data_IF_813354727118
#
_entry.id   IF_813354727118
#
_cell.length_a   1.000
_cell.length_b   1.000
_cell.length_c   1.000
_cell.angle_alpha   90.00
_cell.angle_beta   90.00
_cell.angle_gamma   90.00
#
_symmetry.space_group_name_H-M   'P 1'
#
loop_
_entity.id
_entity.type
_entity.pdbx_description
1 polymer ?
#
# COMPACT_ATOMS: atom_id res chain seq x y z
N UNK A 1 -0.72 8.36 -8.72
CA UNK A 1 -0.76 9.36 -7.98
C UNK A 1 -2.12 8.33 -6.81
N UNK A 2 -3.19 7.72 -7.53
CA UNK A 2 -4.56 7.19 -6.58
C UNK A 2 -4.48 6.40 -5.69
N UNK A 3 -2.92 5.38 -5.77
CA UNK A 3 -2.37 4.82 -4.74
C UNK A 3 -1.97 4.99 -3.94
N UNK A 4 -1.58 6.22 -3.57
CA UNK A 4 -0.97 6.86 -2.36
C UNK A 4 -2.02 7.91 -1.82
N UNK A 5 -3.18 8.32 -2.35
CA UNK A 5 -4.42 8.69 -2.18
C UNK A 5 -5.09 7.94 -1.18
N UNK A 6 -5.63 6.33 -1.20
CA UNK A 6 -6.76 5.63 -0.78
C UNK A 6 -6.50 5.25 0.85
N UNK A 7 -5.37 5.45 1.14
CA UNK A 7 -5.07 5.20 2.85
C UNK A 7 -5.62 6.09 3.53
N UNK A 8 -6.20 5.55 4.51
CA UNK A 8 -6.66 6.36 5.76
C UNK A 8 -6.12 6.40 6.90
N UNK A 9 -6.24 7.76 7.53
CA UNK A 9 -5.81 7.82 8.74
C UNK A 9 -4.20 7.87 8.92
N UNK A 10 -3.59 8.04 7.94
CA UNK A 10 -1.98 8.39 7.51
C UNK A 10 -2.13 9.64 6.45
N UNK A 11 -1.22 10.21 6.56
CA UNK A 11 -0.88 11.72 5.80
C UNK A 11 0.75 11.80 5.34
N UNK A 12 0.96 12.90 4.58
CA UNK A 12 2.31 13.13 4.11
C UNK A 12 3.26 12.07 3.33
N UNK A 13 4.24 12.07 3.31
CA UNK A 13 5.09 11.63 3.24
C UNK A 13 5.24 9.82 3.32
N UNK A 14 4.90 9.23 3.78
CA UNK A 14 4.77 7.93 5.28
C UNK A 14 3.15 7.59 4.25
N UNK A 15 2.10 8.09 3.93
CA UNK A 15 1.31 7.52 3.29
C UNK A 15 1.09 6.97 1.95
N UNK A 16 1.99 7.71 1.31
CA UNK A 16 2.76 7.64 -0.48
C UNK A 16 3.37 6.39 -0.17
N UNK A 17 5.04 6.40 0.39
CA UNK A 17 5.69 5.69 0.87
C UNK A 17 5.50 4.09 1.10
N UNK A 18 4.50 4.10 2.30
CA UNK A 18 3.72 2.70 2.57
C UNK A 18 2.83 1.73 1.52
N UNK A 19 1.98 2.89 1.30
CA UNK A 19 1.28 2.41 -0.08
C UNK A 19 1.62 2.15 -1.15
N UNK A 20 2.85 2.77 -1.66
CA UNK A 20 3.80 1.83 -2.53
C UNK A 20 4.47 0.51 -2.35
N UNK A 21 4.92 0.59 -1.17
CA UNK A 21 5.82 -0.73 -0.53
C UNK A 21 4.67 -1.83 -0.96
N UNK A 22 3.99 -1.42 -0.47
CA UNK A 22 2.23 -2.25 -0.06
C UNK A 22 1.89 -2.78 -1.45
N UNK A 23 1.64 -2.35 -2.10
CA UNK A 23 1.32 -2.23 -3.39
C UNK A 23 2.73 -3.62 -4.25
N UNK A 24 3.57 -3.13 -3.82
CA UNK A 24 4.99 -3.65 -4.40
C UNK A 24 5.27 -5.46 -3.82
N UNK A 25 4.49 -5.25 -2.81
CA UNK A 25 4.39 -6.56 -2.17
C UNK A 25 3.28 -7.58 -2.26
N UNK A 26 1.83 -6.87 -2.59
CA UNK A 26 0.77 -7.36 -2.91
C UNK A 26 0.98 -7.98 -4.89
N UNK A 27 2.11 -7.32 -5.45
CA UNK A 27 2.70 -7.77 -6.65
C UNK A 27 3.39 -8.92 -6.80
N UNK A 28 4.27 -8.98 -5.71
CA UNK A 28 5.05 -10.32 -5.39
C UNK A 28 6.39 -9.66 -5.89
N UNK A 29 6.53 -8.18 -6.20
CA UNK A 29 7.76 -7.71 -6.75
C UNK A 29 8.84 -7.33 -4.97
N UNK A 30 8.33 -7.33 -4.19
CA UNK A 30 8.69 -7.07 -3.15
C UNK A 30 8.47 -8.32 -2.12
N UNK A 31 9.59 -9.15 -0.91
CA UNK A 31 8.29 -9.97 -0.03
C UNK A 31 8.51 -9.13 1.33
N UNK A 32 8.76 -8.16 1.26
CA UNK A 32 8.01 -7.33 2.68
C UNK A 32 8.25 -5.55 1.91
N UNK A 33 6.94 -5.42 2.96
CA UNK A 33 6.79 -3.70 3.31
C UNK A 33 7.25 -3.21 4.68
N UNK A 34 8.08 -3.63 5.25
CA UNK A 34 8.71 -3.48 6.14
C UNK A 34 9.09 -1.92 6.12
N UNK A 35 9.10 -0.83 7.23
CA UNK A 35 9.48 0.76 7.06
C UNK A 35 9.94 1.18 8.45
N UNK A 36 10.97 1.49 8.34
CA UNK A 36 12.10 2.22 9.50
C UNK A 36 11.12 2.79 10.61
N UNK A 37 11.71 2.59 11.79
CA UNK A 37 11.15 2.57 12.89
C UNK A 37 11.11 4.62 12.67
N UNK A 38 10.11 5.45 13.45
CA UNK A 38 8.51 4.38 14.02
C UNK A 38 7.47 4.29 13.38
N UNK A 39 7.74 4.48 12.31
CA UNK A 39 6.49 3.70 10.96
C UNK A 39 6.51 2.90 10.81
N UNK A 40 5.13 2.28 11.46
CA UNK A 40 4.55 1.15 10.75
C UNK A 40 4.05 0.82 9.41
N UNK A 41 4.39 -0.19 9.15
CA UNK A 41 3.84 -1.09 7.37
C UNK A 41 2.28 -1.15 7.68
N UNK A 42 1.72 -0.66 6.44
CA UNK A 42 -0.01 -0.79 6.04
C UNK A 42 -0.31 -2.30 6.57
N UNK A 43 -1.46 -2.29 7.39
CA UNK A 43 -1.87 -3.82 7.65
C UNK A 43 -3.34 -3.19 7.59
N UNK A 44 -4.39 -4.27 7.52
CA UNK A 44 -5.73 -4.24 8.06
C UNK A 44 -6.62 -3.49 6.86
N UNK A 45 -7.59 -2.53 6.96
CA UNK A 45 -8.35 -1.99 5.90
C UNK A 45 -7.43 -0.95 4.73
N UNK A 46 -6.41 -0.45 5.13
CA UNK A 46 -5.33 0.30 4.26
C UNK A 46 -4.68 -0.76 3.28
N UNK A 47 -4.49 -2.11 3.87
CA UNK A 47 -4.01 -3.01 3.03
C UNK A 47 -5.18 -3.32 1.98
N UNK A 48 -6.31 -3.68 2.40
CA UNK A 48 -7.12 -3.80 1.43
C UNK A 48 -7.37 -2.89 0.45
N UNK A 49 -7.81 -1.48 0.68
CA UNK A 49 -7.83 -0.39 -0.07
C UNK A 49 -7.01 -0.45 -1.08
N UNK A 50 -5.65 -0.68 -1.06
CA UNK A 50 -4.47 -0.84 -1.42
C UNK A 50 -4.80 -1.79 -2.84
N UNK A 51 -5.03 -3.26 -2.03
CA UNK A 51 -5.34 -4.55 -2.95
C UNK A 51 -6.71 -3.90 -4.16
N UNK A 52 -7.27 -3.31 -3.16
CA UNK A 52 -9.07 -3.35 -4.37
C UNK A 52 -8.45 -1.99 -5.71
N UNK A 53 -7.23 -0.82 -5.21
CA UNK A 53 -6.84 -0.11 -6.47
C UNK A 53 -5.94 -1.14 -7.58
N UNK A 54 -5.42 -1.92 -7.07
CA UNK A 54 -4.45 -2.56 -8.25
C UNK A 54 -5.38 -3.67 -8.77
N UNK A 55 -6.48 -4.55 -7.86
CA UNK A 55 -7.64 -4.94 -8.86
C UNK A 55 -8.64 -3.96 -9.75
N UNK A 56 -8.36 -3.04 -9.44
CA UNK A 56 -9.64 -2.18 -10.48
C UNK A 56 -8.39 -1.22 -11.79
N UNK A 57 -7.53 -1.57 -11.63
CA UNK A 57 -6.10 -1.26 -12.57
C UNK A 57 -5.85 -2.33 -13.36
N UNK A 58 -6.13 -3.66 -12.91
CA UNK A 58 -5.87 -4.56 -13.66
C UNK A 58 -4.14 -5.42 -13.23
N UNK A 59 -3.53 -4.58 -12.57
CA UNK A 59 -2.60 -5.13 -12.08
C UNK A 59 -2.06 -6.42 -11.08
N UNK A 60 -3.70 -6.50 -10.11
CA UNK A 60 -3.84 -7.86 -9.55
C UNK A 60 -5.29 -8.76 -9.99
N UNK A 61 -5.38 -9.81 -9.93
CA UNK A 61 -6.08 -10.76 -9.76
C UNK A 61 -7.12 -10.02 -8.85
N UNK A 62 -8.75 -10.58 -8.88
CA UNK A 62 -9.32 -10.55 -7.51
C UNK A 62 -9.59 -11.82 -6.95
#
# INVERSE_FOLDING_TARGET
MRITSVVEGVSGFGAGVRAFKTAMKLLGVFTSNTMPDPVNALEGKNLQLVRQILVQTGLLDD
#
